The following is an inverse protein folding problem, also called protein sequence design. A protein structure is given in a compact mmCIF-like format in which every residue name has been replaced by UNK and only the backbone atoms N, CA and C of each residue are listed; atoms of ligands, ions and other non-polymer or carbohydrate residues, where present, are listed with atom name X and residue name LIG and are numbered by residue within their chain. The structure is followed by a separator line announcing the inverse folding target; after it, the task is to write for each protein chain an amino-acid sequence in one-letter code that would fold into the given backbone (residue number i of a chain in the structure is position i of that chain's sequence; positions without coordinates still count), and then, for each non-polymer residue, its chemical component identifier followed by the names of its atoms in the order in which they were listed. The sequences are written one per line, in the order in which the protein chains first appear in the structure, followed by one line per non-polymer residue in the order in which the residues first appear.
data_IF_556229644996
#
_entry.id   IF_556229644996
#
_cell.length_a   1.000
_cell.length_b   1.000
_cell.length_c   1.000
_cell.angle_alpha   90.00
_cell.angle_beta   90.00
_cell.angle_gamma   90.00
#
_symmetry.space_group_name_H-M   'P 1'
#
loop_
_entity.id
_entity.type
_entity.pdbx_description
1 polymer ?
#
# COMPACT_ATOMS: atom_id res chain seq x y z
N UNK A 1 15.63 1.92 -12.53
CA UNK A 1 15.67 0.38 -12.38
C UNK A 1 14.24 -0.36 -12.13
N UNK A 2 14.69 -1.27 -12.59
CA UNK A 2 13.76 -2.57 -12.54
C UNK A 2 12.63 -3.08 -11.35
N UNK A 3 11.75 -2.72 -11.65
CA UNK A 3 10.85 -3.46 -9.96
C UNK A 3 9.30 -3.56 -11.17
N UNK A 4 9.18 -4.73 -10.37
CA UNK A 4 7.77 -5.19 -9.75
C UNK A 4 6.81 -4.60 -9.29
N UNK A 5 5.57 -4.05 -9.36
CA UNK A 5 4.75 -3.44 -8.58
C UNK A 5 3.12 -4.57 -8.56
N UNK A 6 2.79 -4.17 -7.26
CA UNK A 6 1.60 -5.02 -7.03
C UNK A 6 0.48 -4.33 -6.69
N UNK A 7 -0.47 -3.91 -7.15
CA UNK A 7 -1.49 -2.73 -6.42
C UNK A 7 -2.10 -3.26 -6.28
N UNK A 8 -2.94 -2.82 -5.01
CA UNK A 8 -4.42 -2.87 -4.14
C UNK A 8 -5.27 -2.17 -4.11
N UNK A 9 -6.55 -2.70 -4.09
CA UNK A 9 -7.93 -1.33 -4.15
C UNK A 9 -8.01 -1.14 -3.14
N UNK A 10 -8.07 0.03 -2.49
CA UNK A 10 -8.16 0.63 -1.16
C UNK A 10 -9.36 0.37 -0.84
N UNK A 11 -10.38 0.09 -1.37
CA UNK A 11 -12.04 -0.25 -0.95
C UNK A 11 -11.77 -1.52 -0.37
N UNK A 12 -10.99 -2.71 -1.14
CA UNK A 12 -10.85 -3.79 -1.01
C UNK A 12 -10.25 -3.90 0.82
N UNK A 13 -9.05 -3.06 0.70
CA UNK A 13 -8.62 -3.18 1.96
C UNK A 13 -8.67 -2.83 3.09
N UNK A 14 -9.74 -1.81 2.79
CA UNK A 14 -9.98 -1.19 4.34
C UNK A 14 -11.22 -0.12 3.82
N UNK A 15 -12.30 0.09 5.09
CA UNK A 15 -13.51 1.01 4.79
C UNK A 15 -13.01 2.39 5.06
N UNK A 16 -14.06 3.13 4.24
CA UNK A 16 -13.70 4.48 4.15
C UNK A 16 -13.21 5.34 5.45
N UNK A 17 -12.17 5.73 5.04
CA UNK A 17 -11.21 6.71 6.10
C UNK A 17 -10.84 6.15 7.13
N UNK A 18 -10.59 5.02 7.26
CA UNK A 18 -9.82 3.28 7.94
C UNK A 18 -8.76 3.12 7.31
N UNK A 19 -7.93 2.90 8.04
CA UNK A 19 -6.61 1.87 7.75
C UNK A 19 -6.67 0.59 8.92
N UNK A 20 -7.34 -0.13 9.29
CA UNK A 20 -8.00 -1.14 9.75
C UNK A 20 -8.07 -1.99 7.98
N UNK A 21 -7.50 -3.18 8.45
CA UNK A 21 -7.34 -4.10 7.57
C UNK A 21 -8.57 -5.32 7.55
N UNK A 22 -9.37 -4.70 6.37
CA UNK A 22 -11.00 -5.93 6.40
C UNK A 22 -10.27 -7.38 6.57
N UNK A 23 -11.35 -8.27 6.95
CA UNK A 23 -11.09 -9.69 6.98
C UNK A 23 -11.28 -10.12 5.71
N UNK A 24 -12.08 -9.58 5.01
CA UNK A 24 -11.72 -9.93 3.19
C UNK A 24 -10.64 -10.19 2.75
N UNK A 25 -9.44 -9.05 3.07
CA UNK A 25 -8.61 -8.75 2.27
C UNK A 25 -6.98 -10.07 3.27
N UNK A 26 -7.78 -10.56 4.17
CA UNK A 26 -6.33 -11.12 4.48
C UNK A 26 -5.79 -12.31 3.80
N UNK A 27 -6.71 -13.11 3.33
CA UNK A 27 -6.23 -14.15 2.03
C UNK A 27 -5.34 -13.61 1.00
N UNK A 28 -5.54 -12.85 0.83
CA UNK A 28 -5.05 -12.17 -0.33
C UNK A 28 -3.76 -11.11 0.18
N UNK A 29 -3.70 -10.89 1.44
CA UNK A 29 -2.23 -10.59 1.90
C UNK A 29 -1.64 -11.53 2.10
N UNK A 30 -2.05 -12.84 2.75
CA UNK A 30 -1.02 -13.97 3.06
C UNK A 30 -0.39 -14.36 2.12
N UNK A 31 -1.39 -13.75 0.42
CA UNK A 31 -0.47 -14.65 -0.49
C UNK A 31 0.56 -13.84 -1.00
N UNK A 32 -0.03 -13.05 -0.96
CA UNK A 32 1.40 -11.52 -0.79
C UNK A 32 2.32 -11.60 -0.11
N UNK A 33 2.62 -12.39 1.16
CA UNK A 33 3.20 -12.41 2.11
C UNK A 33 4.68 -13.43 1.46
N UNK A 34 3.54 -14.38 1.18
CA UNK A 34 4.30 -16.18 0.70
C UNK A 34 5.20 -15.37 -0.74
N UNK A 35 4.73 -14.89 -1.47
CA UNK A 35 5.08 -13.92 -2.71
C UNK A 35 6.60 -13.36 -2.20
N UNK A 36 5.96 -12.36 -1.49
CA UNK A 36 7.13 -11.52 -1.44
C UNK A 36 8.35 -12.41 -0.54
N UNK A 37 8.30 -13.31 0.25
CA UNK A 37 9.39 -14.15 0.89
C UNK A 37 10.24 -14.83 0.13
N UNK A 38 9.68 -14.85 -1.38
CA UNK A 38 11.06 -15.02 -2.60
C UNK A 38 11.18 -14.11 -2.76
N UNK A 39 11.59 -13.25 -2.84
CA UNK A 39 12.16 -11.91 -2.81
C UNK A 39 13.04 -10.98 -1.68
N UNK A 40 13.03 -12.08 -0.67
CA UNK A 40 13.86 -11.35 0.78
C UNK A 40 14.91 -10.97 0.38
N UNK A 41 16.01 -10.73 -0.45
CA UNK A 41 16.84 -10.15 -0.75
C UNK A 41 16.87 -8.97 -1.57
N UNK A 42 15.31 -8.63 -2.22
CA UNK A 42 15.24 -7.64 -2.61
C UNK A 42 14.71 -6.46 -1.37
N UNK A 43 14.93 -4.79 -2.18
CA UNK A 43 14.39 -4.01 -1.60
C UNK A 43 12.40 -3.96 -1.44
N UNK A 44 11.84 -3.84 -0.88
CA UNK A 44 10.41 -3.91 -0.71
C UNK A 44 10.04 -2.46 -0.20
N UNK A 45 9.10 -1.61 -1.12
CA UNK A 45 8.47 -0.94 -0.83
C UNK A 45 7.01 -0.72 -0.88
N UNK A 46 5.86 -0.12 0.38
CA UNK A 46 4.99 -0.11 0.55
C UNK A 46 4.25 1.31 0.83
N UNK A 47 3.39 1.84 -0.58
CA UNK A 47 3.19 3.00 -0.62
C UNK A 47 1.57 3.06 -0.41
N UNK A 48 1.22 3.92 0.24
CA UNK A 48 -0.42 4.39 0.43
C UNK A 48 -0.70 5.46 -0.59
N UNK A 49 -2.04 5.29 -0.99
CA UNK A 49 -2.27 6.70 -1.97
C UNK A 49 -4.10 6.89 -1.49
N UNK A 50 -4.39 8.06 -1.78
CA UNK A 50 -5.64 8.38 -2.03
C UNK A 50 -5.90 9.03 -3.24
N UNK A 51 -7.69 9.35 -3.35
CA UNK A 51 -7.73 10.47 -4.51
C UNK A 51 -7.94 12.02 -3.56
N UNK A 52 -8.11 12.73 -4.56
CA UNK A 52 -8.38 14.09 -4.19
C UNK A 52 -9.12 14.65 -3.53
N UNK A 53 -10.16 13.75 -3.10
CA UNK A 53 -11.41 14.37 -2.29
C UNK A 53 -10.67 14.51 -0.59
N UNK A 54 -10.78 15.72 -0.50
CA UNK A 54 -10.83 15.91 1.18
C UNK A 54 -10.76 14.98 2.55
N UNK A 55 -10.20 14.68 2.93
CA UNK A 55 -10.99 13.91 4.42
C UNK A 55 -9.89 14.49 5.68
N UNK A 56 -11.62 13.95 6.46
CA UNK A 56 -11.23 14.82 7.87
C UNK A 56 -12.12 13.50 8.67
N UNK A 57 -11.58 13.33 9.70
CA UNK A 57 -12.26 12.23 10.82
C UNK A 57 -11.28 11.94 11.57
N UNK A 58 -12.17 11.10 12.29
CA UNK A 58 -11.40 11.20 14.27
C UNK A 58 -10.61 10.43 14.01
N UNK A 59 -9.60 9.41 13.27
CA UNK A 59 -8.30 9.24 13.84
C UNK A 59 -7.45 10.02 12.92
N UNK A 60 -7.59 10.13 11.24
CA UNK A 60 -6.58 10.36 10.35
C UNK A 60 -7.38 12.24 9.84
N UNK A 61 -6.76 13.24 9.81
CA UNK A 61 -6.88 14.82 9.87
C UNK A 61 -7.06 14.82 8.38
N UNK A 62 -6.10 14.23 7.62
CA UNK A 62 -6.06 14.43 6.04
C UNK A 62 -5.70 13.23 5.64
N UNK A 63 -5.57 13.31 4.00
CA UNK A 63 -5.02 11.97 3.07
C UNK A 63 -3.79 11.43 2.89
N UNK A 64 -2.34 12.80 3.10
CA UNK A 64 -1.78 12.16 3.79
C UNK A 64 -1.20 11.42 4.94
N UNK A 65 -2.30 11.92 5.95
CA UNK A 65 -2.31 10.99 7.48
C UNK A 65 -2.85 9.36 7.27
N UNK A 66 -4.09 9.58 6.52
CA UNK A 66 -4.59 7.93 6.13
C UNK A 66 -3.97 7.57 5.49
N UNK A 67 -3.11 7.87 4.13
CA UNK A 67 -2.29 7.16 3.34
C UNK A 67 -1.04 6.23 3.72
N UNK A 68 -0.36 7.25 4.96
CA UNK A 68 0.78 6.70 5.81
C UNK A 68 -0.09 5.59 6.89
N UNK A 69 -1.14 5.59 7.78
CA UNK A 69 -1.30 5.27 8.63
C UNK A 69 -2.21 3.43 7.52
N UNK A 70 -2.49 3.80 6.35
CA UNK A 70 -2.92 2.47 5.42
C UNK A 70 -1.40 1.61 5.11
N UNK A 71 -0.47 2.32 4.47
CA UNK A 71 0.83 1.76 4.20
C UNK A 71 1.39 1.11 5.40
N UNK A 72 1.17 1.87 6.76
CA UNK A 72 1.80 1.33 8.22
C UNK A 72 0.86 -0.14 8.84
N UNK A 73 -0.45 -0.62 8.36
CA UNK A 73 -1.30 -0.98 8.12
C UNK A 73 -0.68 -2.41 7.58
N UNK A 74 -0.13 -2.09 6.02
CA UNK A 74 0.12 -3.39 5.76
C UNK A 74 1.29 -3.90 5.87
N UNK A 75 2.46 -3.19 6.14
CA UNK A 75 3.55 -3.29 6.84
C UNK A 75 3.57 -4.28 7.89
N UNK A 76 2.57 -3.74 8.73
CA UNK A 76 2.90 -4.28 9.94
C UNK A 76 2.11 -5.80 9.76
N UNK A 77 0.92 -5.72 9.63
CA UNK A 77 0.52 -7.10 8.93
C UNK A 77 1.55 -8.07 8.24
N UNK A 78 2.12 -7.77 7.38
CA UNK A 78 3.29 -8.88 6.80
C UNK A 78 4.22 -8.58 7.84
N UNK A 79 5.08 -7.91 8.40
CA UNK A 79 6.08 -8.43 9.49
C UNK A 79 5.86 -8.97 10.00
N UNK A 80 4.59 -9.25 10.69
CA UNK A 80 3.87 -10.28 11.49
C UNK A 80 3.20 -11.27 11.18
N UNK A 81 3.41 -11.97 9.95
CA UNK A 81 2.83 -12.98 9.23
C UNK A 81 3.98 -13.57 8.37
N UNK A 82 4.92 -13.12 8.39
CA UNK A 82 6.19 -13.59 7.08
C UNK A 82 7.78 -13.36 8.22
N UNK A 83 8.61 -14.12 7.61
CA UNK A 83 10.38 -14.09 8.07
C UNK A 83 10.78 -12.89 6.95
N UNK A 84 10.24 -11.58 6.83
CA UNK A 84 10.67 -10.49 6.14
C UNK A 84 11.33 -9.46 6.97
N UNK A 85 12.66 -9.09 6.63
CA UNK A 85 13.58 -8.56 7.13
C UNK A 85 12.98 -6.91 7.04
N UNK A 86 12.34 -6.39 8.44
CA UNK A 86 11.92 -4.89 8.06
C UNK A 86 12.84 -3.97 7.97
N UNK A 87 14.43 -4.29 7.94
CA UNK A 87 15.06 -3.10 7.19
C UNK A 87 15.19 -3.13 5.37
N UNK A 88 14.39 -4.12 5.28
CA UNK A 88 14.26 -4.39 3.90
C UNK A 88 13.39 -3.86 2.72
N UNK A 89 12.34 -3.18 4.00
CA UNK A 89 11.05 -3.01 3.45
C UNK A 89 10.76 -1.83 3.74
N UNK A 90 10.42 -0.44 2.99
CA UNK A 90 10.33 0.88 3.42
C UNK A 90 8.42 0.92 3.29
N UNK A 91 7.95 1.69 4.13
CA UNK A 91 6.41 2.53 3.92
C UNK A 91 6.31 3.25 3.88
N UNK A 92 5.78 4.35 2.93
CA UNK A 92 5.14 5.43 2.91
C UNK A 92 3.69 5.74 2.63
N UNK A 93 3.14 7.09 3.33
CA UNK A 93 2.41 7.61 2.57
C UNK A 93 2.50 8.58 1.80
N UNK A 94 1.74 8.90 0.78
CA UNK A 94 1.96 9.45 -0.79
C UNK A 94 0.47 10.45 -0.57
N UNK A 95 -0.28 10.36 0.24
CA UNK A 95 -1.34 11.33 -0.42
C UNK A 95 -2.14 11.17 -1.53
N UNK A 96 -2.83 12.54 -2.04
CA UNK A 96 -3.37 12.55 -3.55
C UNK A 96 -2.86 12.77 -4.41
N UNK A 97 -1.03 12.65 -3.89
CA UNK A 97 -0.11 13.47 -5.14
C UNK A 97 0.59 12.77 -5.94
N UNK A 98 -0.26 11.64 -6.54
CA UNK A 98 0.84 10.16 -7.36
C UNK A 98 -0.39 9.57 -7.86
N UNK A 99 -1.57 10.97 -8.57
CA UNK A 99 -2.59 9.89 -9.08
C UNK A 99 -2.76 9.14 -10.67
N UNK A 100 -3.03 7.76 -10.66
CA UNK A 100 -3.19 7.04 -11.77
C UNK A 100 -3.99 7.06 -12.57
N UNK A 101 -5.26 7.93 -12.08
CA UNK A 101 -6.59 7.97 -13.05
C UNK A 101 -7.28 9.46 -12.74
N UNK A 102 -8.05 9.75 -13.77
CA UNK A 102 -8.99 10.86 -13.38
C UNK A 102 -9.49 10.62 -12.07
N UNK A 103 -9.66 12.43 -11.36
CA UNK A 103 -9.76 12.69 -10.22
C UNK A 103 -11.13 13.02 -10.15
N UNK A 104 -11.53 13.56 -11.66
CA UNK A 104 -12.96 13.47 -11.95
C UNK A 104 -13.90 13.15 -11.53
N UNK A 105 -13.85 11.58 -12.10
CA UNK A 105 -14.67 10.29 -12.26
C UNK A 105 -14.33 9.69 -10.67
N UNK A 106 -15.75 9.03 -10.79
CA UNK A 106 -15.58 8.27 -9.57
C UNK A 106 -15.19 6.64 -9.66
N UNK A 107 -14.92 6.44 -10.88
CA UNK A 107 -14.30 5.35 -11.18
C UNK A 107 -12.60 5.62 -10.78
N UNK A 108 -11.84 6.87 -11.74
CA UNK A 108 -10.74 6.99 -11.40
C UNK A 108 -10.32 7.67 -10.03
N UNK A 109 -11.23 8.13 -9.10
CA UNK A 109 -10.97 7.85 -7.85
C UNK A 109 -10.82 6.79 -7.29
N UNK A 110 -11.03 5.96 -7.62
CA UNK A 110 -11.04 4.23 -7.17
C UNK A 110 -10.21 3.98 -7.47
N UNK A 111 -9.33 3.95 -8.56
CA UNK A 111 -8.20 3.84 -9.25
C UNK A 111 -6.91 4.50 -8.15
N UNK A 112 -7.32 5.46 -7.89
CA UNK A 112 -6.26 6.56 -7.12
C UNK A 112 -5.96 6.10 -5.45
N UNK A 113 -7.49 5.22 -5.52
CA UNK A 113 -7.29 4.98 -3.68
C UNK A 113 -6.49 3.31 -3.18
N UNK A 114 -5.54 3.57 -3.77
CA UNK A 114 -4.24 1.90 -3.37
C UNK A 114 -3.79 1.85 -2.67
N UNK A 115 -3.21 0.86 -2.81
CA UNK A 115 -1.88 0.56 -1.64
C UNK A 115 -0.76 -0.23 -2.74
N UNK A 116 0.25 0.33 -3.35
CA UNK A 116 1.59 -0.43 -3.81
C UNK A 116 2.16 -0.88 -3.31
N UNK A 117 2.68 -1.87 -3.59
CA UNK A 117 3.74 -2.85 -3.20
C UNK A 117 5.04 -2.88 -4.20
N UNK A 118 5.87 -2.43 -4.01
CA UNK A 118 6.90 -2.16 -5.27
C UNK A 118 8.51 -3.67 -4.76
N UNK A 119 8.51 -4.41 -6.00
CA UNK A 119 9.70 -4.81 -5.40
C UNK A 119 10.47 -4.92 -6.52
N UNK A 120 11.70 -4.43 -5.70
CA UNK A 120 13.34 -3.68 -6.61
C UNK A 120 13.61 -5.17 -7.05
N UNK A 121 13.90 -5.22 -8.47
CA UNK A 121 15.00 -5.80 -8.65
C UNK A 121 16.64 -6.29 -8.33
N UNK A 122 16.99 -7.37 -7.09
CA UNK A 122 18.53 -7.05 -6.99
C UNK A 122 19.31 -7.16 -7.98
N UNK A 123 18.72 -7.63 -9.41
CA UNK A 123 19.70 -7.78 -10.23
C UNK A 123 19.51 -5.83 -11.02
N UNK A 124 18.82 -5.52 -11.10
CA UNK A 124 18.86 -3.98 -11.71
C UNK A 124 19.86 -2.99 -11.32
N UNK A 125 20.36 -3.36 -9.54
CA UNK A 125 21.59 -2.72 -9.65
C UNK A 125 23.06 -2.66 -9.97
N UNK A 126 22.67 -2.98 -10.96
CA UNK A 126 24.13 -3.57 -11.93
C UNK A 126 24.32 -3.03 -13.14
#
# INVERSE_FOLDING_TARGET
GDYVTLTLNGAFLFDSGKADIKSDAIPVLNKIGVLLTRYADSDIEIEGHTDNVPMSGAKYSNNDELSGGRSLSVFNYLMGHTNLDPSMVKHSGRGEYVPIADNSTPEGRALNRRVEIRIHNSLSSY
#
